data_IF_204308346445
#
_entry.id   IF_204308346445
#
_cell.length_a   1.000
_cell.length_b   1.000
_cell.length_c   1.000
_cell.angle_alpha   90.00
_cell.angle_beta   90.00
_cell.angle_gamma   90.00
#
_symmetry.space_group_name_H-M   'P 1'
#
loop_
_entity.id
_entity.type
_entity.pdbx_description
1 polymer ?
#
# COMPACT_ATOMS: atom_id res chain seq x y z
N UNK A 1 11.50 -18.71 8.33
CA UNK A 1 10.72 -17.85 7.74
C UNK A 1 11.07 -16.73 6.63
N UNK A 2 11.57 -15.73 7.83
CA UNK A 2 12.24 -14.06 7.05
C UNK A 2 13.23 -14.25 6.78
N UNK A 3 14.39 -15.52 6.97
CA UNK A 3 15.19 -15.83 5.66
C UNK A 3 15.22 -16.37 4.59
N UNK A 4 14.45 -17.05 4.56
CA UNK A 4 13.89 -17.47 2.87
C UNK A 4 13.41 -15.92 2.03
N UNK A 5 12.27 -15.65 2.50
CA UNK A 5 12.06 -14.60 1.90
C UNK A 5 13.21 -12.69 1.88
N UNK A 6 13.98 -12.90 2.88
CA UNK A 6 15.33 -12.10 2.41
C UNK A 6 16.26 -12.79 1.48
N UNK A 7 16.45 -13.99 1.13
CA UNK A 7 17.00 -14.46 0.31
C UNK A 7 16.83 -14.08 -1.22
N UNK A 8 15.48 -14.18 -1.08
CA UNK A 8 14.84 -14.13 -2.74
C UNK A 8 14.60 -12.56 -2.80
N UNK A 9 13.98 -12.33 -2.04
CA UNK A 9 14.34 -10.53 -2.31
C UNK A 9 15.58 -9.85 -2.66
N UNK A 10 16.44 -10.43 -1.99
CA UNK A 10 17.86 -10.05 -2.63
C UNK A 10 18.65 -10.94 -4.07
N UNK A 11 17.81 -11.94 -4.37
CA UNK A 11 18.44 -12.86 -5.02
C UNK A 11 17.40 -12.61 -6.91
N UNK A 12 16.17 -12.08 -6.41
CA UNK A 12 15.21 -11.82 -7.50
C UNK A 12 14.89 -10.55 -7.08
N UNK A 13 15.91 -9.52 -8.23
CA UNK A 13 15.05 -8.08 -7.66
C UNK A 13 13.94 -7.77 -8.70
N UNK A 14 13.13 -6.90 -8.15
CA UNK A 14 11.96 -6.41 -8.43
C UNK A 14 12.17 -5.62 -9.56
N UNK A 15 11.79 -5.77 -11.11
CA UNK A 15 12.59 -4.52 -12.35
C UNK A 15 12.12 -3.08 -12.24
N UNK A 16 10.59 -3.18 -11.08
CA UNK A 16 10.69 -1.80 -10.97
C UNK A 16 11.18 -1.16 -9.84
N UNK A 17 12.20 -2.31 -9.27
CA UNK A 17 13.07 -1.22 -7.80
C UNK A 17 14.19 0.06 -8.19
N UNK A 18 14.44 -0.59 -9.59
CA UNK A 18 15.37 0.69 -9.72
C UNK A 18 14.59 2.06 -10.42
N UNK A 19 13.53 1.92 -10.38
CA UNK A 19 12.51 2.81 -10.86
C UNK A 19 12.22 3.55 -9.76
N UNK A 20 11.95 2.76 -8.43
CA UNK A 20 11.72 3.40 -7.19
C UNK A 20 12.73 3.95 -6.08
N UNK A 21 13.91 3.26 -6.72
CA UNK A 21 14.86 3.62 -5.90
C UNK A 21 15.47 4.85 -6.73
N UNK A 22 15.32 5.20 -7.69
CA UNK A 22 15.49 6.28 -8.52
C UNK A 22 14.53 7.52 -8.45
N UNK A 23 13.35 7.33 -8.38
CA UNK A 23 12.03 8.23 -7.97
C UNK A 23 12.41 9.00 -6.71
N UNK A 24 12.70 7.92 -5.90
CA UNK A 24 12.92 8.56 -4.22
C UNK A 24 14.11 9.34 -4.45
N UNK A 25 15.26 9.01 -4.83
CA UNK A 25 16.37 10.48 -4.65
C UNK A 25 15.92 11.44 -5.35
N UNK A 26 15.67 11.13 -6.55
CA UNK A 26 14.60 12.57 -7.05
C UNK A 26 13.85 13.46 -6.47
N UNK A 27 13.43 12.49 -5.81
CA UNK A 27 11.88 13.46 -4.52
C UNK A 27 13.26 13.96 -3.55
N UNK A 28 14.11 13.32 -3.25
CA UNK A 28 15.10 13.93 -2.32
C UNK A 28 15.68 14.86 -2.16
N UNK A 29 16.54 14.99 -3.88
CA UNK A 29 17.02 16.45 -4.33
C UNK A 29 16.32 17.07 -4.57
N UNK A 30 15.32 16.96 -6.07
CA UNK A 30 15.01 17.98 -6.41
C UNK A 30 13.07 18.53 -6.00
N UNK A 31 12.99 17.43 -5.29
CA UNK A 31 11.37 17.70 -4.58
C UNK A 31 10.43 16.62 -5.57
N UNK A 32 9.33 17.12 -5.46
CA UNK A 32 7.95 15.87 -6.29
C UNK A 32 8.03 16.45 -8.00
N UNK A 33 8.51 15.36 -8.55
CA UNK A 33 8.38 15.68 -10.00
C UNK A 33 6.95 15.60 -10.38
N UNK A 34 6.74 16.65 -11.31
CA UNK A 34 5.20 17.09 -11.85
C UNK A 34 5.49 16.25 -13.45
N UNK A 35 6.37 16.22 -13.95
CA UNK A 35 6.34 15.90 -15.45
C UNK A 35 7.50 14.71 -15.01
N UNK A 36 6.86 13.69 -16.24
CA UNK A 36 7.69 12.29 -16.43
C UNK A 36 9.40 12.60 -16.80
N UNK A 37 10.30 12.43 -15.87
CA UNK A 37 11.73 11.95 -16.44
C UNK A 37 12.51 11.29 -16.81
N UNK A 38 11.76 9.50 -16.68
CA UNK A 38 12.11 9.03 -17.05
C UNK A 38 11.99 8.33 -18.50
N UNK A 39 10.70 9.20 -18.66
CA UNK A 39 10.43 8.59 -20.72
C UNK A 39 10.68 9.29 -21.35
N UNK A 40 11.64 8.42 -22.07
CA UNK A 40 12.19 8.62 -23.54
C UNK A 40 11.28 9.42 -24.48
N UNK A 41 9.96 9.05 -25.05
CA UNK A 41 9.50 9.37 -25.94
C UNK A 41 8.34 10.19 -25.55
N UNK A 42 7.87 10.32 -24.00
CA UNK A 42 7.13 11.76 -23.81
C UNK A 42 7.55 12.02 -21.99
N UNK A 43 8.63 12.84 -22.36
CA UNK A 43 9.47 13.43 -21.03
C UNK A 43 8.31 14.80 -20.28
N UNK A 44 7.40 15.24 -21.16
CA UNK A 44 6.35 16.12 -20.74
C UNK A 44 5.07 15.36 -20.28
N UNK A 45 5.33 14.27 -20.09
CA UNK A 45 3.64 13.38 -19.52
C UNK A 45 3.58 13.34 -18.36
N UNK A 46 2.39 13.74 -18.09
CA UNK A 46 2.42 14.62 -16.58
C UNK A 46 1.91 13.16 -15.72
N UNK A 47 3.46 13.17 -14.54
CA UNK A 47 3.84 11.84 -13.19
C UNK A 47 3.34 12.28 -12.75
N UNK A 48 2.06 11.41 -11.78
CA UNK A 48 2.34 11.52 -10.11
C UNK A 48 2.93 9.82 -9.35
N UNK A 49 3.72 10.84 -8.38
CA UNK A 49 4.48 9.55 -7.69
C UNK A 49 3.61 8.97 -6.52
N UNK A 50 2.73 8.46 -6.70
CA UNK A 50 1.28 7.34 -6.25
C UNK A 50 2.16 6.94 -4.52
N UNK A 51 3.22 6.30 -5.00
CA UNK A 51 4.45 5.63 -3.69
C UNK A 51 5.42 6.38 -3.31
N UNK A 52 5.58 7.96 -3.43
CA UNK A 52 6.62 8.35 -2.64
C UNK A 52 7.22 8.67 -1.74
N UNK A 53 6.28 8.24 -0.34
CA UNK A 53 7.09 7.80 0.71
C UNK A 53 7.67 6.66 0.74
N UNK A 54 6.69 5.85 0.43
CA UNK A 54 8.03 4.43 0.27
C UNK A 54 9.01 4.36 -0.47
N UNK A 55 9.54 5.10 -1.58
CA UNK A 55 9.96 5.30 -2.59
C UNK A 55 11.35 5.36 -1.80
N UNK A 56 11.11 7.03 -0.82
CA UNK A 56 11.70 7.69 -0.43
C UNK A 56 12.34 6.82 1.26
N UNK A 57 12.01 5.93 1.90
CA UNK A 57 12.09 5.20 2.60
C UNK A 57 12.99 4.21 2.12
N UNK A 58 12.94 4.08 1.12
CA UNK A 58 13.44 2.57 0.33
C UNK A 58 15.29 3.19 0.13
N UNK A 59 14.92 4.42 -0.57
CA UNK A 59 16.68 5.09 -0.68
C UNK A 59 17.04 5.22 0.76
N UNK A 60 16.18 5.72 1.63
CA UNK A 60 16.92 5.85 2.89
C UNK A 60 17.53 4.49 3.53
N UNK A 61 16.53 3.59 3.35
CA UNK A 61 17.36 1.92 3.92
C UNK A 61 18.57 1.54 2.83
N UNK A 62 18.11 1.50 1.22
CA UNK A 62 19.24 1.12 0.44
C UNK A 62 20.92 1.41 0.73
N UNK A 63 20.51 3.37 1.48
CA UNK A 63 22.12 4.00 1.71
C UNK A 63 22.53 3.43 2.37
N UNK A 64 22.07 2.67 3.76
CA UNK A 64 22.52 2.00 4.83
C UNK A 64 22.59 0.91 4.63
N UNK A 65 21.81 -0.11 4.43
CA UNK A 65 21.81 -1.82 4.11
C UNK A 65 21.40 -2.38 2.76
N UNK A 66 21.54 -1.45 2.09
CA UNK A 66 21.56 -1.35 0.46
C UNK A 66 20.01 -2.17 0.82
N UNK A 67 20.31 -2.88 -0.65
CA UNK A 67 18.87 -4.31 -1.15
C UNK A 67 18.68 -4.80 0.19
N UNK A 68 19.40 -5.36 0.69
CA UNK A 68 19.07 -6.28 1.85
C UNK A 68 18.04 -5.84 3.09
N UNK A 69 18.74 -4.41 3.26
CA UNK A 69 17.61 -3.91 4.19
C UNK A 69 15.95 -3.68 3.22
N UNK A 70 16.12 -3.30 2.14
CA UNK A 70 15.07 -3.01 1.25
C UNK A 70 14.13 -4.64 0.96
N UNK A 71 14.29 -5.00 0.91
CA UNK A 71 14.59 -6.73 1.45
C UNK A 71 13.69 -7.11 2.14
N UNK A 72 14.55 -6.54 3.87
CA UNK A 72 14.15 -7.01 5.46
C UNK A 72 12.66 -6.05 5.55
N UNK A 73 12.35 -4.79 5.14
CA UNK A 73 11.59 -4.13 5.61
C UNK A 73 10.39 -4.88 4.90
N UNK A 74 10.41 -5.14 3.30
CA UNK A 74 9.15 -5.30 2.87
C UNK A 74 9.07 -6.96 3.18
N UNK A 75 9.88 -7.55 3.89
CA UNK A 75 9.62 -8.81 4.40
C UNK A 75 8.67 -9.11 5.42
N UNK A 76 9.40 -7.83 6.56
CA UNK A 76 8.66 -7.32 7.88
C UNK A 76 7.30 -7.29 7.70
N UNK A 77 6.82 -6.22 6.63
CA UNK A 77 5.41 -5.34 6.37
C UNK A 77 4.58 -6.62 5.79
N UNK A 78 5.25 -7.27 5.18
CA UNK A 78 4.54 -8.72 4.77
C UNK A 78 3.62 -9.88 5.45
N UNK A 79 4.70 -10.34 6.47
CA UNK A 79 5.04 -11.07 7.68
C UNK A 79 3.60 -10.53 8.42
N UNK A 80 3.99 -9.18 8.99
CA UNK A 80 2.77 -8.42 9.52
C UNK A 80 1.61 -8.58 9.13
N UNK A 81 1.56 -8.58 7.90
CA UNK A 81 -0.05 -8.97 7.43
C UNK A 81 -0.76 -10.29 7.88
N UNK A 82 0.02 -11.49 7.50
CA UNK A 82 -0.42 -12.41 8.06
C UNK A 82 -0.58 -12.30 9.57
N UNK A 83 0.49 -12.15 10.82
CA UNK A 83 0.31 -11.27 11.95
C UNK A 83 -1.40 -10.63 12.47
N UNK A 84 -1.42 -9.53 11.71
CA UNK A 84 -2.57 -8.55 11.44
C UNK A 84 -4.03 -9.80 11.60
N UNK A 85 -3.62 -10.52 10.51
CA UNK A 85 -5.14 -11.59 9.73
C UNK A 85 -5.10 -12.23 10.76
N UNK A 86 -4.58 -13.41 10.93
CA UNK A 86 -4.60 -14.77 11.65
C UNK A 86 -4.16 -14.23 13.23
N UNK A 87 -3.58 -13.71 13.58
CA UNK A 87 -3.00 -13.54 14.92
C UNK A 87 -3.76 -13.85 16.39
N UNK A 88 -5.19 -13.56 15.99
CA UNK A 88 -5.85 -14.34 17.06
C UNK A 88 -6.65 -15.55 17.15
N UNK A 89 -6.22 -15.99 15.69
CA UNK A 89 -6.81 -17.53 15.75
C UNK A 89 -5.64 -18.98 15.13
N UNK A 90 -4.72 -18.36 15.79
CA UNK A 90 -3.72 -18.95 15.35
C UNK A 90 -3.62 -20.64 15.56
N UNK A 91 -4.45 -21.61 14.92
CA UNK A 91 -4.10 -22.79 15.08
C UNK A 91 -3.60 -23.48 14.29
N UNK A 92 -2.64 -24.83 15.43
CA UNK A 92 -2.13 -25.58 14.16
C UNK A 92 -2.38 -26.14 12.82
N UNK A 93 -3.01 -25.84 12.16
CA UNK A 93 -3.91 -25.72 11.00
C UNK A 93 -3.96 -24.72 9.44
N UNK A 94 -3.56 -23.31 10.58
CA UNK A 94 -3.40 -21.92 9.72
C UNK A 94 -1.71 -21.94 9.64
N UNK A 95 -1.03 -22.41 9.90
CA UNK A 95 0.54 -22.38 8.92
C UNK A 95 0.35 -22.92 7.56
N UNK A 96 -0.30 -23.86 7.53
CA UNK A 96 -0.36 -24.31 5.87
C UNK A 96 -0.69 -23.87 4.81
N UNK A 97 -2.10 -22.79 5.06
CA UNK A 97 -2.51 -21.76 4.38
C UNK A 97 -1.24 -20.42 4.20
N UNK A 98 -1.21 -20.06 5.33
CA UNK A 98 -0.56 -18.82 5.51
C UNK A 98 1.34 -19.24 4.60
N UNK A 99 2.02 -20.67 4.75
CA UNK A 99 3.16 -20.85 3.84
C UNK A 99 2.43 -20.94 2.35
N UNK A 100 1.18 -21.83 2.22
CA UNK A 100 0.97 -21.79 0.82
C UNK A 100 0.50 -20.36 0.43
N UNK A 101 0.07 -19.42 1.09
CA UNK A 101 -0.20 -18.18 0.12
C UNK A 101 1.61 -17.46 0.32
N UNK A 102 2.10 -17.46 1.49
CA UNK A 102 3.44 -16.98 1.30
C UNK A 102 4.22 -17.56 0.07
N UNK A 103 3.85 -18.62 -0.31
CA UNK A 103 4.81 -19.57 -1.34
C UNK A 103 4.01 -19.19 -2.28
N UNK A 104 2.82 -18.66 -2.86
CA UNK A 104 2.17 -18.29 -3.77
C UNK A 104 2.16 -16.91 -4.08
N UNK A 105 2.38 -15.99 -2.99
CA UNK A 105 2.74 -14.56 -3.16
C UNK A 105 4.07 -14.46 -3.24
N UNK A 106 5.10 -15.11 -3.25
CA UNK A 106 6.17 -15.42 -3.29
C UNK A 106 6.97 -14.66 -4.95
N UNK A 107 6.33 -15.10 -5.81
CA UNK A 107 6.94 -14.39 -7.10
C UNK A 107 6.19 -12.94 -7.28
N UNK A 108 5.48 -12.62 -6.78
CA UNK A 108 5.02 -11.06 -6.79
C UNK A 108 5.41 -10.40 -5.42
N UNK A 109 6.08 -11.17 -4.60
CA UNK A 109 6.82 -10.03 -3.37
C UNK A 109 8.22 -9.48 -3.50
N UNK A 110 8.10 -9.22 -4.39
CA UNK A 110 9.08 -8.38 -4.76
C UNK A 110 9.27 -7.16 -3.81
N UNK A 111 10.75 -6.13 -3.91
CA UNK A 111 10.20 -4.95 -2.91
C UNK A 111 9.92 -4.21 -3.35
N UNK A 112 8.80 -4.07 -3.36
CA UNK A 112 7.58 -3.29 -3.83
C UNK A 112 6.78 -2.51 -2.59
N UNK A 113 6.51 -1.15 -3.01
CA UNK A 113 5.24 -0.10 -2.05
C UNK A 113 4.29 -1.16 -2.09
N UNK A 114 3.54 -1.69 -2.68
CA UNK A 114 2.35 -2.49 -2.58
C UNK A 114 2.11 -3.38 -1.02
N UNK A 115 3.25 -3.90 -1.03
CA UNK A 115 3.58 -4.83 0.51
C UNK A 115 3.13 -4.04 1.30
N UNK A 116 3.06 -2.97 1.68
CA UNK A 116 2.80 -1.43 2.72
C UNK A 116 1.32 -1.74 2.67
N UNK A 117 0.65 -1.77 1.45
CA UNK A 117 -0.93 -1.84 1.03
C UNK A 117 -2.08 -2.86 1.85
N UNK A 118 -0.67 -4.09 1.45
CA UNK A 118 -1.46 -4.97 1.70
C UNK A 118 -1.47 -5.14 3.75
N UNK A 119 -0.72 -4.77 4.17
CA UNK A 119 -0.79 -4.00 5.82
C UNK A 119 -1.57 -3.19 6.09
N UNK A 120 -1.90 -2.32 5.47
CA UNK A 120 -2.81 -1.28 5.70
C UNK A 120 -4.39 -1.78 5.29
N UNK A 121 -4.65 -2.25 4.35
CA UNK A 121 -5.53 -3.30 3.69
C UNK A 121 -5.88 -4.26 5.20
N UNK A 122 -4.60 -5.08 5.38
CA UNK A 122 -5.28 -6.13 6.53
C UNK A 122 -5.69 -5.14 7.68
N UNK A 123 -5.29 -4.16 8.48
CA UNK A 123 -5.30 -3.78 9.66
C UNK A 123 -6.80 -2.79 9.16
N UNK A 124 -7.48 -2.54 8.29
CA UNK A 124 -8.49 -1.40 7.69
C UNK A 124 -9.60 -3.17 7.98
N UNK A 125 -9.51 -3.88 7.48
CA UNK A 125 -10.20 -5.31 7.76
C UNK A 125 -10.48 -5.69 8.98
N UNK A 126 -9.37 -5.43 9.66
CA UNK A 126 -9.27 -6.08 10.53
C UNK A 126 -10.72 -5.27 12.06
N UNK A 127 -10.13 -3.86 11.85
CA UNK A 127 -10.66 -2.84 12.32
C UNK A 127 -12.03 -2.86 11.97
N UNK A 128 -12.44 -3.13 10.48
CA UNK A 128 -14.17 -3.41 10.31
C UNK A 128 -14.74 -4.70 10.53
N UNK A 129 -14.03 -5.62 10.79
CA UNK A 129 -14.57 -6.93 10.82
C UNK A 129 -14.93 -7.38 12.31
N UNK A 130 -15.02 -6.31 13.13
CA UNK A 130 -15.15 -6.38 14.79
C UNK A 130 -15.60 -5.39 15.04
N UNK A 131 -16.91 -5.32 15.68
CA UNK A 131 -17.95 -4.18 16.52
C UNK A 131 -17.15 -3.17 17.36
N UNK A 132 -16.58 -3.84 18.44
CA UNK A 132 -16.05 -3.23 19.54
C UNK A 132 -14.67 -2.83 19.04
N UNK A 133 -14.12 -3.14 18.15
CA UNK A 133 -12.71 -2.74 17.58
C UNK A 133 -13.12 -1.32 16.66
N UNK A 134 -14.49 -1.47 15.92
CA UNK A 134 -14.86 -0.73 14.83
C UNK A 134 -14.80 0.43 15.80
N UNK A 135 -15.91 0.67 16.91
CA UNK A 135 -16.11 1.24 17.75
C UNK A 135 -15.06 2.40 18.39
N UNK A 136 -14.41 1.52 18.98
CA UNK A 136 -13.18 1.79 20.11
C UNK A 136 -12.16 2.55 18.92
N UNK A 137 -11.64 2.49 17.91
CA UNK A 137 -10.95 2.61 17.14
C UNK A 137 -11.01 3.53 15.27
N UNK A 138 -12.56 3.45 15.37
CA UNK A 138 -12.69 4.67 14.13
C UNK A 138 -12.43 5.95 13.71
N UNK A 139 -11.93 6.95 15.00
CA UNK A 139 -11.30 7.80 14.86
C UNK A 139 -9.96 7.90 14.35
N UNK A 140 -8.77 6.56 14.51
CA UNK A 140 -8.03 6.35 13.65
C UNK A 140 -7.93 6.02 12.24
N UNK A 141 -9.35 5.46 11.55
CA UNK A 141 -9.70 5.12 10.11
C UNK A 141 -9.27 6.40 9.10
N UNK A 142 -9.19 7.85 9.81
CA UNK A 142 -8.99 9.06 8.58
C UNK A 142 -7.13 8.59 8.33
N UNK A 143 -6.98 8.97 9.39
CA UNK A 143 -5.33 8.89 10.07
C UNK A 143 -4.58 7.81 9.29
N UNK A 144 -5.14 6.69 8.95
CA UNK A 144 -4.72 5.27 8.46
C UNK A 144 -4.77 4.89 7.03
N UNK A 145 -5.71 6.91 6.26
CA UNK A 145 -5.76 6.81 4.93
C UNK A 145 -5.13 7.50 4.50
N UNK A 146 -4.33 8.51 5.48
CA UNK A 146 -3.79 9.61 5.45
C UNK A 146 -2.32 8.89 5.59
N UNK A 147 -1.61 8.04 5.99
CA UNK A 147 -0.46 7.76 5.49
C UNK A 147 -0.41 6.64 4.47
N UNK A 148 -1.56 6.27 4.30
CA UNK A 148 -2.05 5.24 3.09
C UNK A 148 -1.71 6.45 1.88
N UNK A 149 -2.32 7.22 1.71
CA UNK A 149 -2.04 7.94 0.58
C UNK A 149 -0.44 8.30 0.28
N UNK A 150 0.00 8.68 1.24
CA UNK A 150 1.95 8.78 0.88
C UNK A 150 2.10 7.69 0.33
N UNK A 151 1.94 6.06 1.07
CA UNK A 151 2.89 5.08 0.89
C UNK A 151 2.83 4.38 -0.30
N UNK A 152 0.70 4.35 -0.89
CA UNK A 152 0.83 3.50 -2.44
C UNK A 152 -0.60 4.11 -2.70
N UNK A 153 -0.76 4.27 -3.96
CA UNK A 153 -2.24 4.20 -4.60
C UNK A 153 -3.02 3.84 -4.29
N UNK A 154 -3.12 2.08 -3.72
CA UNK A 154 -4.26 1.44 -3.41
C UNK A 154 -5.15 1.73 -2.04
N UNK A 155 -4.85 3.41 -1.77
CA UNK A 155 -5.88 3.74 -0.79
C UNK A 155 -7.39 3.74 -0.80
N UNK A 156 -7.55 3.44 -2.59
CA UNK A 156 -8.71 3.90 -3.02
C UNK A 156 -9.51 2.16 -2.89
N UNK A 157 -8.89 1.07 -3.19
CA UNK A 157 -9.37 -0.39 -2.49
C UNK A 157 -9.91 -0.34 -1.23
N UNK A 158 -9.38 0.36 -0.63
CA UNK A 158 -9.55 0.43 0.98
C UNK A 158 -10.60 1.56 1.25
N UNK A 159 -11.24 2.75 0.68
CA UNK A 159 -11.71 3.67 0.70
C UNK A 159 -12.92 2.87 0.27
N UNK A 160 -13.04 2.30 -0.83
CA UNK A 160 -13.99 1.36 -1.43
C UNK A 160 -14.85 0.42 -0.32
N UNK A 161 -13.94 -0.69 0.09
CA UNK A 161 -14.07 -1.56 1.15
C UNK A 161 -15.00 -0.46 2.11
N UNK A 162 -14.07 0.58 2.47
CA UNK A 162 -14.89 1.05 3.98
C UNK A 162 -16.23 1.53 3.79
N UNK A 163 -16.54 2.41 2.17
CA UNK A 163 -17.91 2.62 1.89
C UNK A 163 -18.69 1.56 1.73
N UNK A 164 -18.31 0.49 1.16
CA UNK A 164 -19.20 -1.12 0.98
C UNK A 164 -19.69 -1.40 2.79
N UNK A 165 -18.93 -1.51 3.36
CA UNK A 165 -18.92 -1.78 4.93
C UNK A 165 -19.70 -0.74 5.31
N UNK A 166 -20.06 0.59 5.26
CA UNK A 166 -21.08 2.02 6.03
C UNK A 166 -22.11 1.29 5.48
N UNK A 167 -22.50 1.24 3.98
CA UNK A 167 -23.72 0.61 3.07
C UNK A 167 -24.60 -0.62 3.62
N UNK A 168 -23.36 -1.35 3.62
CA UNK A 168 -23.93 -3.38 4.73
C UNK A 168 -24.27 -2.83 5.59
N UNK A 169 -23.64 -1.85 6.32
CA UNK A 169 -23.82 -2.31 8.20
C UNK A 169 -24.66 -1.56 9.01
N UNK A 170 -26.05 -2.14 8.95
CA UNK A 170 -27.30 -1.34 9.81
C UNK A 170 -26.80 -0.54 10.89
N UNK A 171 -25.95 -1.24 11.80
CA UNK A 171 -25.72 -0.27 12.77
C UNK A 171 -24.38 0.87 12.49
N UNK A 172 -24.29 1.44 11.33
CA UNK A 172 -23.63 2.63 10.87
C UNK A 172 -24.72 3.88 11.46
N UNK A 173 -23.81 4.64 12.04
CA UNK A 173 -24.26 5.66 12.47
C UNK A 173 -23.74 6.87 11.87
N UNK A 174 -24.12 8.06 12.22
CA UNK A 174 -23.91 9.21 11.61
C UNK A 174 -22.61 9.57 11.57
N UNK A 175 -21.29 9.24 12.77
CA UNK A 175 -20.33 9.75 12.77
C UNK A 175 -19.26 8.51 12.09
N UNK A 176 -19.67 7.23 11.61
CA UNK A 176 -19.36 6.67 10.84
C UNK A 176 -18.94 7.08 9.07
N UNK A 177 -20.33 7.71 9.14
CA UNK A 177 -20.18 8.55 7.73
C UNK A 177 -19.06 10.17 8.11
N UNK A 178 -19.11 10.32 8.80
CA UNK A 178 -18.70 11.62 9.13
C UNK A 178 -16.85 11.04 9.36
N UNK A 179 -16.56 9.96 9.47
CA UNK A 179 -15.09 9.18 9.39
C UNK A 179 -14.65 9.38 8.12
N UNK A 180 -15.75 8.10 6.92
CA UNK A 180 -15.49 8.40 5.93
C UNK A 180 -15.09 9.19 5.14
N UNK A 181 -16.19 10.69 5.20
CA UNK A 181 -15.79 11.86 4.82
C UNK A 181 -14.50 12.43 5.37
N UNK A 182 -13.97 12.42 6.45
CA UNK A 182 -12.79 12.71 6.76
C UNK A 182 -11.44 11.74 6.06
N UNK A 183 -11.67 10.35 5.86
CA UNK A 183 -11.04 9.57 5.34
C UNK A 183 -10.91 9.88 3.96
N UNK A 184 -11.66 10.19 3.24
CA UNK A 184 -11.85 10.90 1.77
C UNK A 184 -10.60 12.16 1.67
N UNK A 185 -11.39 12.96 2.74
CA UNK A 185 -10.38 14.13 2.95
C UNK A 185 -8.65 14.37 3.12
N UNK A 186 -8.93 12.98 3.90
CA UNK A 186 -7.46 12.82 4.41
C UNK A 186 -6.25 12.43 3.59
N UNK A 187 -7.30 11.41 2.24
CA UNK A 187 -6.10 11.12 1.21
C UNK A 187 -6.11 12.37 0.14
N UNK A 188 -6.27 13.32 0.41
CA UNK A 188 -6.35 14.52 -0.82
C UNK A 188 -4.98 15.29 0.32
N UNK A 189 -4.44 15.14 1.61
CA UNK A 189 -3.21 15.66 2.06
C UNK A 189 -1.90 14.86 1.37
N UNK A 190 -2.04 15.20 0.59
CA UNK A 190 -0.70 14.70 -0.53
C UNK A 190 -0.21 15.76 -1.34
N UNK A 191 1.55 15.61 -1.75
CA UNK A 191 2.01 16.56 -2.61
C UNK A 191 1.24 16.76 -4.20
N UNK A 192 0.53 15.88 -4.55
CA UNK A 192 -0.48 15.75 -5.72
C UNK A 192 -1.97 16.39 -5.57
N UNK A 193 -2.37 16.26 -4.41
CA UNK A 193 -3.46 16.34 -3.81
C UNK A 193 -4.60 15.98 -4.79
N UNK A 194 -5.40 16.51 -5.84
CA UNK A 194 -6.75 15.88 -6.58
C UNK A 194 -5.73 14.65 -7.72
N UNK A 195 -4.85 15.33 -8.06
CA UNK A 195 -3.77 14.26 -9.37
C UNK A 195 -3.62 13.06 -9.18
N UNK A 196 -3.22 13.10 -7.81
CA UNK A 196 -3.03 11.47 -7.36
C UNK A 196 -4.66 10.68 -7.59
N UNK A 197 -5.62 11.23 -6.86
CA UNK A 197 -7.10 10.94 -7.64
C UNK A 197 -6.82 10.64 -8.98
N UNK A 198 -7.00 11.37 -9.98
CA UNK A 198 -7.10 11.03 -11.12
C UNK A 198 -6.36 10.44 -11.82
N UNK A 199 -4.72 9.98 -11.26
CA UNK A 199 -4.26 8.58 -11.70
C UNK A 199 -4.58 7.35 -11.50
N UNK A 200 -4.87 7.31 -10.22
CA UNK A 200 -5.41 6.06 -9.58
C UNK A 200 -6.96 5.79 -10.77
N UNK A 201 -7.54 6.53 -10.73
CA UNK A 201 -8.88 6.45 -11.35
C UNK A 201 -8.83 5.97 -12.66
N UNK A 202 -7.47 6.52 -13.45
CA UNK A 202 -7.13 6.37 -15.00
C UNK A 202 -6.53 4.78 -15.02
N UNK A 203 -5.88 4.43 -14.31
CA UNK A 203 -4.88 3.65 -14.23
C UNK A 203 -5.91 2.25 -14.20
N UNK A 204 -7.12 2.70 -13.04
CA UNK A 204 -8.10 1.46 -12.32
C UNK A 204 -8.93 1.21 -13.76
N UNK A 205 -9.07 2.20 -14.91
CA UNK A 205 -10.38 2.00 -15.53
C UNK A 205 -9.73 1.55 -17.03
N UNK A 206 -8.57 2.43 -17.14
CA UNK A 206 -7.89 1.06 -18.24
C UNK A 206 -7.40 0.08 -17.96
N UNK A 207 -7.13 -0.65 -16.69
CA UNK A 207 -6.84 -1.69 -16.67
C UNK A 207 -8.23 -2.57 -16.68
N UNK A 208 -8.95 -1.97 -16.36
CA UNK A 208 -10.04 -2.75 -16.40
C UNK A 208 -10.63 -2.49 -17.87
N UNK A 209 -10.75 -1.86 -18.88
CA UNK A 209 -10.76 -2.09 -20.24
C UNK A 209 -9.93 -2.93 -21.25
N UNK A 210 -8.58 -3.22 -20.26
CA UNK A 210 -7.62 -3.96 -20.88
C UNK A 210 -7.59 -5.05 -20.47
N UNK A 211 -8.45 -5.50 -19.83
CA UNK A 211 -8.86 -6.93 -19.18
C UNK A 211 -10.00 -7.12 -20.20
N UNK A 212 -10.70 -6.63 -20.39
CA UNK A 212 -12.70 -7.12 -20.91
C UNK A 212 -12.30 -7.26 -22.44
N UNK A 213 -10.92 -7.14 -23.29
CA UNK A 213 -10.50 -7.32 -24.15
C UNK A 213 -9.57 -8.72 -24.86
#
# INVERSE_FOLDING_TARGET
MPQFFYWKSTLYLDPDLGWELRLGQLIITDGFPRLDPFSYTMPKFPMVAHSWLSDVVFVRIYEVWGIAGVAALTSAALSLVFVVIFGATWHTWTYVPALLLAGNFLPYAGTRPQTFSWLLFAVLLRLLGREAAQKKYRFYIPLLFLIWAQVHGAFFLGLVTYGLYILTNKSSSRVDYGMFAAACCATLLNPYGISLWREVISTFFFTLNAVIC
#
